data_IF_614804825091
#
_entry.id   IF_614804825091
#
_cell.length_a   1.000
_cell.length_b   1.000
_cell.length_c   1.000
_cell.angle_alpha   90.00
_cell.angle_beta   90.00
_cell.angle_gamma   90.00
#
_symmetry.space_group_name_H-M   'P 1'
#
loop_
_entity.id
_entity.type
_entity.pdbx_description
1 polymer ?
#
# COMPACT_ATOMS: atom_id res chain seq x y z
N UNK A 1 14.07 26.17 -1.65
CA UNK A 1 13.03 26.22 -0.49
C UNK A 1 12.12 24.74 0.17
N UNK A 2 12.70 24.36 1.25
CA UNK A 2 11.87 23.06 1.81
C UNK A 2 12.43 22.99 2.95
N UNK A 3 11.51 23.13 3.95
CA UNK A 3 11.30 23.88 5.06
C UNK A 3 10.62 22.39 6.19
N UNK A 4 11.31 21.97 7.03
CA UNK A 4 9.82 21.24 7.77
C UNK A 4 8.99 21.77 8.46
N UNK A 5 7.73 21.46 7.96
CA UNK A 5 6.29 21.39 8.48
C UNK A 5 6.32 22.29 9.83
N UNK A 6 6.05 23.37 10.24
CA UNK A 6 6.12 23.98 11.64
C UNK A 6 4.63 23.27 11.96
N UNK A 7 3.70 23.16 11.55
CA UNK A 7 2.90 22.44 11.80
C UNK A 7 2.17 21.32 10.90
N UNK A 8 1.69 20.01 11.83
CA UNK A 8 1.28 18.83 10.75
C UNK A 8 0.11 19.05 11.17
N UNK A 9 -1.20 19.30 11.00
CA UNK A 9 -2.61 19.42 11.20
C UNK A 9 -3.29 19.17 9.87
N UNK A 10 -3.95 18.12 10.06
CA UNK A 10 -5.16 16.98 9.15
C UNK A 10 -5.96 18.25 9.06
N UNK A 11 -7.27 18.05 8.32
CA UNK A 11 -8.26 18.61 8.04
C UNK A 11 -9.15 17.76 9.42
N UNK A 12 -9.11 16.71 9.47
CA UNK A 12 -9.82 16.11 10.39
C UNK A 12 -9.59 16.25 11.82
N UNK A 13 -7.94 16.57 11.78
CA UNK A 13 -7.46 16.87 13.65
C UNK A 13 -8.18 18.14 13.89
N UNK A 14 -8.94 19.32 12.97
CA UNK A 14 -9.15 20.20 13.13
C UNK A 14 -10.86 20.30 13.30
N UNK A 15 -11.06 19.20 12.68
CA UNK A 15 -12.84 18.78 13.18
C UNK A 15 -12.85 18.51 14.54
N UNK A 16 -12.17 17.36 14.61
CA UNK A 16 -12.13 16.63 16.07
C UNK A 16 -11.83 17.65 17.23
N UNK A 17 -10.57 18.80 17.41
CA UNK A 17 -10.41 19.71 18.19
C UNK A 17 -11.56 20.94 17.97
N UNK A 18 -11.96 21.24 16.83
CA UNK A 18 -13.53 22.22 17.06
C UNK A 18 -14.66 21.36 17.64
N UNK A 19 -15.03 20.14 17.61
CA UNK A 19 -16.26 19.19 17.65
C UNK A 19 -16.58 18.28 18.57
N UNK A 20 -15.17 18.05 18.97
CA UNK A 20 -14.87 16.69 19.48
C UNK A 20 -14.94 15.41 18.72
N UNK A 21 -14.06 14.42 19.27
CA UNK A 21 -13.99 13.42 18.31
C UNK A 21 -14.61 12.28 18.71
N UNK A 22 -15.57 12.39 19.49
CA UNK A 22 -17.23 11.94 20.13
C UNK A 22 -18.32 12.29 19.15
N UNK A 23 -18.16 13.32 18.30
CA UNK A 23 -19.26 13.83 17.57
C UNK A 23 -19.03 13.94 15.79
N UNK A 24 -17.87 13.25 15.54
CA UNK A 24 -17.10 12.99 14.44
C UNK A 24 -17.17 11.77 13.96
N UNK A 25 -17.70 11.67 13.44
CA UNK A 25 -17.51 10.45 12.76
C UNK A 25 -16.69 10.17 11.03
N UNK A 26 -15.81 9.62 11.18
CA UNK A 26 -14.83 9.69 9.80
C UNK A 26 -14.40 8.22 9.38
N UNK A 27 -14.87 8.08 7.91
CA UNK A 27 -14.89 6.86 6.72
C UNK A 27 -13.36 7.48 6.02
N UNK A 28 -12.32 7.19 5.72
CA UNK A 28 -11.32 7.31 4.51
C UNK A 28 -11.73 7.09 3.23
N UNK A 29 -12.72 6.38 3.20
CA UNK A 29 -13.31 5.41 1.64
C UNK A 29 -12.37 5.16 0.89
N UNK A 30 -11.60 4.27 1.53
CA UNK A 30 -10.25 3.47 1.24
C UNK A 30 -10.91 2.05 1.16
N UNK A 31 -10.60 1.40 -0.35
CA UNK A 31 -10.87 -0.30 -0.33
C UNK A 31 -9.89 -1.15 0.63
N UNK A 32 -10.56 -1.93 1.33
CA UNK A 32 -10.00 -2.48 2.19
C UNK A 32 -9.66 -4.12 1.47
N UNK A 33 -8.47 -4.41 0.84
CA UNK A 33 -8.27 -5.52 -0.43
C UNK A 33 -7.08 -6.79 0.71
N UNK A 34 -7.59 -7.96 0.41
CA UNK A 34 -6.24 -8.99 0.11
C UNK A 34 -5.94 -9.47 -1.41
N UNK A 35 -4.64 -9.71 -1.51
CA UNK A 35 -4.01 -10.38 -2.76
C UNK A 35 -3.75 -11.67 -2.38
N UNK A 36 -4.85 -12.41 -2.69
CA UNK A 36 -4.76 -14.12 -2.96
C UNK A 36 -3.69 -14.44 -4.77
N UNK A 37 -2.31 -15.22 -3.76
CA UNK A 37 -1.62 -16.04 -5.24
C UNK A 37 -2.50 -17.33 -5.73
N UNK A 38 -2.15 -17.46 -6.76
CA UNK A 38 -2.21 -18.52 -7.74
C UNK A 38 -2.17 -19.43 -6.91
N UNK A 39 -1.58 -19.82 -5.58
CA UNK A 39 -1.30 -21.32 -5.07
C UNK A 39 -2.16 -21.00 -3.66
N UNK A 40 -3.42 -20.19 -3.35
CA UNK A 40 -4.26 -19.86 -2.44
C UNK A 40 -3.77 -19.33 -1.33
N UNK A 41 -2.67 -18.81 -0.99
CA UNK A 41 -2.27 -18.12 0.50
C UNK A 41 -2.42 -16.39 -0.39
N UNK A 42 -2.25 -15.33 0.63
CA UNK A 42 -2.22 -14.17 0.61
C UNK A 42 -1.26 -13.47 0.78
N UNK A 43 -0.89 -12.39 0.41
CA UNK A 43 0.43 -11.52 0.59
C UNK A 43 0.11 -11.19 2.16
N UNK A 44 1.17 -11.16 2.33
CA UNK A 44 1.53 -10.78 4.24
C UNK A 44 2.38 -10.08 4.58
N UNK A 45 1.89 -8.88 5.37
CA UNK A 45 3.36 -7.87 5.63
C UNK A 45 3.66 -8.56 6.98
N UNK A 46 5.46 -8.54 6.83
CA UNK A 46 5.56 -9.26 8.48
C UNK A 46 5.56 -7.94 9.34
N UNK A 47 5.06 -8.63 10.68
CA UNK A 47 5.46 -7.17 11.61
C UNK A 47 7.10 -7.01 11.85
N UNK A 48 7.59 -5.88 11.47
CA UNK A 48 8.46 -5.14 12.22
C UNK A 48 8.78 -5.85 13.19
N UNK A 49 9.92 -7.04 13.50
CA UNK A 49 10.07 -6.52 15.11
C UNK A 49 10.36 -5.25 16.12
N UNK A 50 11.37 -5.16 16.79
CA UNK A 50 11.80 -3.36 17.54
C UNK A 50 13.10 -3.29 16.79
N UNK A 51 13.13 -2.86 14.75
CA UNK A 51 13.74 -2.09 14.62
C UNK A 51 13.19 -1.33 14.79
N UNK A 52 14.23 0.18 15.85
CA UNK A 52 13.76 1.49 15.80
C UNK A 52 12.46 2.14 14.67
N UNK A 53 11.37 2.24 14.96
CA UNK A 53 11.01 3.33 14.13
C UNK A 53 10.89 4.79 13.70
N UNK A 54 12.36 4.93 14.11
CA UNK A 54 13.18 5.84 13.80
C UNK A 54 13.42 5.31 12.89
N UNK A 55 13.49 6.08 11.61
CA UNK A 55 13.73 5.96 10.00
C UNK A 55 15.20 7.15 10.27
N UNK A 56 16.48 5.84 10.02
CA UNK A 56 17.42 6.33 10.17
C UNK A 56 17.84 6.73 8.92
N UNK A 57 18.22 8.76 8.95
CA UNK A 57 18.00 9.82 8.04
C UNK A 57 16.88 10.34 8.05
N UNK A 58 16.23 10.14 8.81
CA UNK A 58 14.70 11.03 8.53
C UNK A 58 15.33 12.64 9.18
N UNK A 59 16.63 12.31 9.90
CA UNK A 59 16.89 14.24 10.49
C UNK A 59 17.87 14.43 9.17
N UNK A 60 16.90 15.24 8.29
CA UNK A 60 17.88 16.01 7.21
C UNK A 60 17.40 15.53 5.98
N UNK A 61 16.75 14.64 5.74
CA UNK A 61 16.63 13.84 4.39
C UNK A 61 15.42 14.72 4.04
N UNK A 62 15.32 15.83 3.11
CA UNK A 62 14.39 16.43 2.44
C UNK A 62 13.88 15.43 1.32
N UNK A 63 14.18 14.18 0.84
CA UNK A 63 14.04 13.48 -0.18
C UNK A 63 13.50 12.04 0.34
N UNK A 64 11.97 12.26 0.43
CA UNK A 64 11.69 9.92 0.27
C UNK A 64 12.26 9.67 -0.75
N UNK A 65 12.94 10.18 -1.78
CA UNK A 65 13.47 8.73 -2.61
C UNK A 65 15.12 8.72 -2.45
N UNK A 66 15.57 9.37 -0.96
CA UNK A 66 17.02 9.14 -0.59
C UNK A 66 16.79 8.19 0.61
N UNK A 67 15.57 7.40 0.71
CA UNK A 67 15.80 6.56 1.55
C UNK A 67 15.74 4.94 0.64
N UNK A 68 16.60 4.95 0.28
CA UNK A 68 16.86 3.37 -0.59
C UNK A 68 15.74 2.45 0.06
N UNK A 69 14.90 2.19 -0.40
CA UNK A 69 13.66 1.85 0.29
C UNK A 69 14.17 0.46 1.50
N UNK A 70 13.79 1.31 2.81
CA UNK A 70 14.24 0.69 4.13
C UNK A 70 14.46 -0.79 3.93
N UNK A 71 15.53 -1.74 3.42
CA UNK A 71 15.63 -2.68 3.32
C UNK A 71 16.44 -3.47 4.95
N UNK A 72 16.77 -2.76 5.37
CA UNK A 72 16.46 -3.55 7.27
C UNK A 72 15.42 -3.93 7.56
N UNK A 73 13.88 -3.68 6.81
CA UNK A 73 12.61 -4.52 7.00
C UNK A 73 12.64 -5.54 6.47
N UNK A 74 11.50 -6.21 6.88
CA UNK A 74 11.57 -7.56 6.24
C UNK A 74 10.71 -7.59 5.03
N UNK A 75 11.55 -8.16 3.62
CA UNK A 75 10.35 -8.60 2.35
C UNK A 75 8.94 -8.60 2.93
N UNK A 76 7.82 -8.49 1.94
CA UNK A 76 6.84 -9.05 2.37
C UNK A 76 6.63 -10.31 1.91
N UNK A 77 5.73 -11.31 2.68
CA UNK A 77 5.63 -12.77 2.50
C UNK A 77 4.51 -13.32 2.07
N UNK A 78 3.96 -14.83 2.20
CA UNK A 78 1.98 -15.28 1.48
C UNK A 78 2.50 -16.03 2.65
N UNK A 79 1.14 -16.13 3.40
CA UNK A 79 0.36 -17.16 4.56
C UNK A 79 -0.70 -17.87 3.98
N UNK A 80 -1.67 -17.81 5.20
CA UNK A 80 -3.08 -18.53 4.70
C UNK A 80 -3.79 -17.58 5.37
N UNK A 81 -3.70 -16.39 5.87
CA UNK A 81 -4.73 -15.31 6.24
C UNK A 81 -4.33 -13.83 5.34
N UNK A 82 -3.14 -13.43 5.48
CA UNK A 82 -2.65 -12.50 4.75
C UNK A 82 -3.43 -10.85 5.64
N UNK A 83 -2.30 -10.24 5.08
CA UNK A 83 -2.94 -8.59 5.72
C UNK A 83 -3.77 -8.04 5.29
N UNK A 84 -4.88 -7.33 5.80
CA UNK A 84 -6.05 -6.29 5.28
C UNK A 84 -4.95 -5.20 4.55
N UNK A 85 -4.79 -4.73 3.14
CA UNK A 85 -4.36 -3.44 2.48
C UNK A 85 -5.32 -2.73 2.20
N UNK A 86 -4.93 -1.21 2.75
CA UNK A 86 -5.75 -0.19 2.25
C UNK A 86 -5.13 0.21 0.35
N UNK A 87 -6.06 -0.11 -0.45
CA UNK A 87 -5.91 0.18 -1.63
C UNK A 87 -6.19 1.54 -2.08
N UNK A 88 -5.34 2.16 -2.87
CA UNK A 88 -5.83 3.95 -2.86
C UNK A 88 -5.37 4.26 -4.65
N UNK A 89 -6.73 4.60 -5.23
CA UNK A 89 -6.81 4.45 -6.44
C UNK A 89 -6.32 5.86 -6.74
N UNK A 90 -5.43 6.01 -7.69
CA UNK A 90 -5.00 7.79 -8.00
C UNK A 90 -5.81 7.92 -9.33
N UNK A 91 -6.44 7.09 -9.96
CA UNK A 91 -7.00 6.83 -11.23
C UNK A 91 -6.01 6.65 -12.55
N UNK A 92 -6.16 6.31 -13.80
CA UNK A 92 -5.61 5.78 -14.72
C UNK A 92 -4.96 4.66 -14.62
N UNK A 93 -5.76 3.79 -13.73
CA UNK A 93 -5.03 2.48 -13.21
C UNK A 93 -3.46 2.39 -12.70
N UNK A 94 -3.37 3.59 -12.09
CA UNK A 94 -2.11 3.90 -11.01
C UNK A 94 -2.99 3.86 -9.26
N UNK A 95 -2.42 3.07 -8.77
CA UNK A 95 -2.63 2.76 -7.32
C UNK A 95 -1.41 2.71 -6.15
N UNK A 96 -1.63 2.53 -5.27
CA UNK A 96 -0.47 2.36 -3.85
C UNK A 96 -0.95 1.73 -2.68
N UNK A 97 -0.57 0.94 -1.86
CA UNK A 97 -1.16 -0.06 -1.22
C UNK A 97 -0.43 0.29 0.43
N UNK A 98 -1.27 0.54 1.28
CA UNK A 98 -1.19 0.73 2.84
C UNK A 98 -1.26 -0.22 3.17
N UNK A 99 -0.51 -1.08 4.26
CA UNK A 99 -0.38 -1.66 5.36
C UNK A 99 -1.20 -0.95 6.91
N UNK A 100 -1.76 -1.60 7.49
CA UNK A 100 -2.68 -1.33 8.70
C UNK A 100 -1.93 -0.11 9.51
N UNK A 101 -0.31 -0.58 9.33
CA UNK A 101 1.02 0.41 10.64
C UNK A 101 0.46 2.10 9.49
N UNK A 102 0.17 1.84 8.51
CA UNK A 102 0.19 2.87 7.81
C UNK A 102 1.17 3.00 6.95
N UNK A 103 2.39 2.45 6.60
CA UNK A 103 3.47 2.27 5.88
C UNK A 103 2.82 2.27 4.35
N UNK A 104 3.22 2.57 3.14
CA UNK A 104 2.73 2.02 1.86
C UNK A 104 4.13 0.88 1.53
N UNK A 105 3.32 0.23 0.52
CA UNK A 105 4.17 -0.73 0.06
C UNK A 105 5.11 -0.11 -1.13
N UNK A 106 6.26 -0.29 -1.04
CA UNK A 106 7.53 0.45 -1.97
C UNK A 106 8.60 -1.10 -2.31
N UNK A 107 9.00 -0.76 -3.43
CA UNK A 107 9.95 -2.18 -3.72
C UNK A 107 10.97 -1.35 -3.33
N UNK A 108 11.94 -1.95 -3.06
CA UNK A 108 13.27 -1.47 -2.35
C UNK A 108 14.68 -1.61 -3.31
N UNK A 109 15.72 -1.35 -3.33
CA UNK A 109 17.00 -1.40 -4.14
C UNK A 109 17.35 -2.75 -4.33
N UNK A 110 17.27 -3.59 -3.68
CA UNK A 110 17.44 -5.05 -4.20
C UNK A 110 16.01 -5.74 -4.63
N UNK A 111 15.37 -5.55 -5.23
CA UNK A 111 14.26 -5.37 -5.92
C UNK A 111 13.11 -6.26 -4.89
N UNK A 112 13.20 -6.17 -3.56
CA UNK A 112 11.84 -7.25 -2.82
C UNK A 112 10.84 -6.01 -2.19
N UNK A 113 9.74 -6.44 -2.22
CA UNK A 113 8.49 -5.70 -1.92
C UNK A 113 8.55 -5.44 -0.59
N UNK A 114 8.25 -4.24 0.72
CA UNK A 114 8.60 -4.28 1.81
C UNK A 114 7.49 -3.06 1.80
N UNK A 115 6.59 -3.12 3.33
CA UNK A 115 6.02 -2.02 3.93
C UNK A 115 6.65 -1.25 4.58
N UNK A 116 6.96 0.10 3.73
CA UNK A 116 8.07 0.88 4.56
C UNK A 116 8.43 2.48 4.32
N UNK A 117 7.24 2.89 3.44
CA UNK A 117 7.38 4.23 2.89
C UNK A 117 6.13 4.89 3.74
N UNK A 118 6.55 5.92 4.81
CA UNK A 118 5.49 6.93 5.76
C UNK A 118 4.79 7.75 4.70
N UNK A 119 4.96 7.84 3.15
CA UNK A 119 4.24 8.32 2.02
C UNK A 119 4.72 7.91 0.41
N UNK A 120 3.61 8.02 -0.22
CA UNK A 120 4.47 8.20 -1.81
C UNK A 120 5.08 9.18 -2.03
N UNK A 121 6.41 8.98 -2.65
CA UNK A 121 7.18 10.66 -3.04
C UNK A 121 8.42 10.29 -3.86
N UNK A 122 9.51 10.92 -4.19
CA UNK A 122 10.34 10.90 -4.83
C UNK A 122 10.29 11.18 -6.63
N UNK A 123 11.21 11.24 -6.56
CA UNK A 123 11.49 11.37 -8.66
C UNK A 123 11.07 10.45 -9.15
N UNK A 124 11.29 9.16 -8.66
CA UNK A 124 10.78 8.08 -9.07
C UNK A 124 10.08 7.01 -7.74
N UNK A 125 9.03 7.45 -7.91
CA UNK A 125 7.60 6.74 -6.85
C UNK A 125 7.70 5.20 -6.77
N UNK A 126 8.28 4.68 -5.69
CA UNK A 126 8.52 2.77 -5.35
C UNK A 126 7.34 2.50 -4.97
N UNK A 127 6.47 3.85 -5.06
CA UNK A 127 5.04 3.04 -3.89
C UNK A 127 3.87 2.57 -5.11
N UNK A 128 4.33 2.94 -6.61
CA UNK A 128 3.19 2.90 -7.13
C UNK A 128 3.22 1.73 -8.13
N UNK A 129 2.33 1.04 -8.31
CA UNK A 129 1.65 0.28 -8.79
C UNK A 129 -0.01 -0.02 -9.76
N UNK A 130 0.30 -1.07 -11.09
CA UNK A 130 -0.49 -0.98 -11.58
C UNK A 130 -1.30 -2.50 -11.77
N UNK A 131 -2.48 -2.77 -11.79
CA UNK A 131 -3.37 -3.98 -12.15
C UNK A 131 -2.93 -4.18 -13.65
N UNK A 132 -2.60 -5.41 -13.86
CA UNK A 132 -3.20 -5.20 -15.56
C UNK A 132 -3.26 -6.87 -15.31
N UNK A 133 -4.53 -7.24 -16.13
CA UNK A 133 -5.32 -8.17 -16.24
C UNK A 133 -3.96 -9.36 -17.12
N UNK A 134 -3.88 -10.93 -16.08
CA UNK A 134 -3.21 -11.65 -16.50
C UNK A 134 -2.98 -12.58 -18.07
N UNK A 135 -4.46 -12.65 -18.42
CA UNK A 135 -5.05 -12.82 -19.64
C UNK A 135 -5.28 -11.64 -20.51
N UNK A 136 -4.03 -11.30 -21.20
CA UNK A 136 -4.90 -10.39 -22.11
C UNK A 136 -4.35 -10.64 -23.99
N UNK A 137 -4.12 -11.76 -23.72
CA UNK A 137 -4.53 -13.29 -25.34
C UNK A 137 -5.19 -13.91 -25.47
N UNK A 138 -5.87 -14.24 -24.29
CA UNK A 138 -7.54 -15.08 -24.40
C UNK A 138 -8.57 -14.34 -23.81
N UNK A 139 -9.55 -14.29 -24.67
CA UNK A 139 -10.45 -13.52 -24.08
C UNK A 139 -11.34 -14.55 -22.71
N UNK A 140 -10.40 -14.87 -21.81
CA UNK A 140 -10.76 -15.72 -20.72
C UNK A 140 -10.72 -14.58 -19.62
N UNK A 141 -11.93 -14.14 -18.97
CA UNK A 141 -12.37 -13.58 -18.17
C UNK A 141 -12.02 -14.21 -16.43
N UNK A 142 -10.62 -14.13 -16.39
CA UNK A 142 -9.67 -14.34 -14.99
C UNK A 142 -9.92 -13.41 -14.39
N UNK A 143 -10.15 -13.06 -13.11
CA UNK A 143 -10.26 -12.40 -12.35
C UNK A 143 -8.70 -11.90 -11.92
N UNK A 144 -7.59 -12.68 -12.31
CA UNK A 144 -6.49 -12.62 -12.09
C UNK A 144 -5.85 -11.46 -12.52
N UNK A 145 -4.94 -10.62 -11.78
CA UNK A 145 -3.78 -9.57 -12.30
C UNK A 145 -2.67 -9.80 -11.86
N UNK A 146 -2.27 -9.25 -12.78
CA UNK A 146 -0.39 -9.27 -12.51
C UNK A 146 -0.44 -7.55 -12.26
N UNK A 147 0.26 -7.78 -11.00
CA UNK A 147 0.81 -6.43 -9.84
C UNK A 147 1.80 -5.79 -10.52
N UNK A 148 2.17 -5.08 -11.34
CA UNK A 148 3.47 -4.49 -12.21
C UNK A 148 3.39 -3.30 -11.05
N UNK A 149 5.01 -3.05 -10.89
CA UNK A 149 5.52 -2.30 -10.13
C UNK A 149 5.96 -1.08 -11.50
N UNK A 150 5.45 0.11 -11.08
CA UNK A 150 5.91 1.48 -11.84
C UNK A 150 7.59 1.86 -12.32
N UNK A 151 7.60 2.07 -10.83
CA UNK A 151 8.90 2.21 -11.03
C UNK A 151 10.10 2.10 -11.69
N UNK A 152 10.14 0.21 -11.40
CA UNK A 152 10.54 -0.45 -12.23
C UNK A 152 10.36 -1.21 -13.28
N UNK A 153 9.11 -0.99 -13.66
CA UNK A 153 8.84 -1.51 -15.09
C UNK A 153 7.90 -2.96 -14.79
N UNK A 154 8.74 -4.06 -13.86
CA UNK A 154 8.54 -5.33 -13.77
C UNK A 154 7.42 -5.75 -13.23
N UNK A 155 6.74 -7.11 -12.87
CA UNK A 155 5.53 -7.83 -12.46
C UNK A 155 6.82 -8.37 -10.90
N UNK A 156 5.70 -8.41 -9.78
CA UNK A 156 6.27 -8.73 -8.89
C UNK A 156 5.47 -10.68 -9.17
N UNK A 157 6.22 -10.95 -8.26
CA UNK A 157 6.80 -12.39 -8.09
C UNK A 157 7.10 -12.84 -6.78
N UNK A 158 6.32 -13.87 -6.68
CA UNK A 158 6.60 -14.55 -5.00
C UNK A 158 7.87 -15.56 -5.02
N UNK A 159 8.80 -15.09 -4.28
CA UNK A 159 10.18 -16.50 -4.28
C UNK A 159 10.46 -16.60 -2.61
N UNK A 160 10.70 -17.53 -2.41
CA UNK A 160 10.78 -18.73 -1.21
C UNK A 160 11.29 -18.00 -0.12
N UNK A 161 12.24 -16.47 -0.21
CA UNK A 161 12.58 -15.36 0.64
C UNK A 161 11.81 -14.33 0.19
N UNK A 162 10.88 -13.96 -0.30
CA UNK A 162 9.97 -13.16 -0.17
C UNK A 162 9.64 -12.72 -1.47
N UNK A 163 9.21 -11.11 -1.48
CA UNK A 163 7.75 -11.12 -2.34
C UNK A 163 8.66 -9.98 -3.18
N UNK A 164 9.29 -10.14 -4.48
CA UNK A 164 10.11 -9.30 -5.26
C UNK A 164 9.48 -8.89 -6.95
N UNK A 165 10.30 -7.96 -7.63
CA UNK A 165 9.82 -8.06 -8.73
C UNK A 165 10.99 -9.11 -9.95
N UNK A 166 10.48 -9.22 -10.77
CA UNK A 166 11.01 -10.30 -11.50
C UNK A 166 10.41 -10.42 -12.90
N UNK A 167 11.37 -10.22 -14.05
CA UNK A 167 10.42 -10.48 -15.39
C UNK A 167 10.06 -11.29 -15.93
N UNK A 168 10.58 -12.90 -15.26
CA UNK A 168 10.32 -14.42 -15.69
C UNK A 168 9.41 -15.13 -15.37
N UNK A 169 9.22 -14.75 -14.62
CA UNK A 169 8.04 -15.42 -13.18
C UNK A 169 6.73 -14.57 -12.82
N UNK A 170 6.06 -13.59 -13.25
CA UNK A 170 5.07 -13.16 -12.65
C UNK A 170 3.82 -13.58 -12.04
N UNK A 171 3.84 -13.08 -10.78
CA UNK A 171 2.80 -14.15 -9.98
C UNK A 171 1.34 -13.55 -10.48
N UNK A 172 0.01 -14.60 -10.21
CA UNK A 172 -1.13 -13.82 -10.23
C UNK A 172 -2.09 -13.72 -9.20
N UNK A 173 -2.23 -12.38 -9.33
CA UNK A 173 -3.31 -12.09 -7.59
C UNK A 173 -4.48 -11.32 -8.03
N UNK A 174 -4.89 -12.36 -7.11
CA UNK A 174 -6.61 -11.97 -6.84
C UNK A 174 -6.96 -11.56 -6.12
N UNK A 175 -7.50 -9.77 -6.22
CA UNK A 175 -8.08 -9.36 -5.26
C UNK A 175 -9.47 -9.46 -4.62
N UNK A 176 -9.40 -9.56 -3.55
CA UNK A 176 -10.38 -10.25 -2.51
C UNK A 176 -10.62 -8.98 -1.76
N UNK A 177 -11.78 -8.25 -1.81
CA UNK A 177 -12.05 -6.88 -1.02
C UNK A 177 -12.79 -7.47 -0.10
N UNK A 178 -12.41 -6.95 1.41
CA UNK A 178 -12.84 -6.86 2.88
C UNK A 178 -14.23 -6.25 3.20
N UNK A 179 -13.80 -4.98 2.66
CA UNK A 179 -14.69 -4.05 2.42
C UNK A 179 -14.49 -2.68 1.35
N UNK A 180 -15.66 -2.19 0.66
CA UNK A 180 -15.40 -1.29 -0.32
C UNK A 180 -15.32 -0.08 0.40
N UNK A 181 -14.44 0.81 0.15
CA UNK A 181 -14.40 1.99 0.63
C UNK A 181 -15.58 2.69 0.80
N UNK A 182 -16.53 2.54 -0.45
CA UNK A 182 -17.71 3.37 -1.03
C UNK A 182 -18.80 2.67 0.11
N UNK A 183 -18.39 1.70 0.43
CA UNK A 183 -19.55 1.31 1.87
C UNK A 183 -19.41 1.95 2.86
N UNK A 184 -18.15 1.73 3.30
CA UNK A 184 -17.89 2.13 4.63
C UNK A 184 -17.89 3.88 4.77
N UNK A 185 -17.90 4.44 3.50
CA UNK A 185 -18.35 6.37 3.40
C UNK A 185 -19.98 5.95 3.86
N UNK A 186 -20.77 5.42 2.74
CA UNK A 186 -22.39 5.15 2.99
C UNK A 186 -22.85 4.99 4.44
N UNK A 187 -22.01 3.65 4.81
CA UNK A 187 -22.53 3.46 6.13
C UNK A 187 -22.27 4.65 7.59
N UNK A 188 -21.62 5.23 7.61
CA UNK A 188 -20.94 6.49 8.46
C UNK A 188 -21.80 7.58 7.65
N UNK A 189 -22.22 7.57 6.47
CA UNK A 189 -23.00 9.02 6.12
C UNK A 189 -24.39 8.68 6.85
N UNK A 190 -24.63 7.61 6.77
CA UNK A 190 -26.53 7.14 6.99
C UNK A 190 -26.93 6.97 9.00
N UNK A 191 -25.48 6.69 9.38
CA UNK A 191 -25.56 7.16 10.84
C UNK A 191 -25.32 8.56 11.37
N UNK A 192 -24.90 9.64 10.66
CA UNK A 192 -25.14 10.57 10.71
C UNK A 192 -26.73 11.36 10.94
N UNK A 193 -26.95 11.79 12.18
CA UNK A 193 -27.91 12.69 12.37
C UNK A 193 -28.23 13.86 11.66
N UNK A 194 -29.31 14.06 11.02
CA UNK A 194 -29.68 14.96 10.07
C UNK A 194 -30.31 16.33 10.68
#
# INVERSE_FOLDING_TARGET
>A
YSGTLIHRSTPLEGLYERFGAERVDFAEGVDRVRLRTSSGTYLSVPLAGDADDEVRGAEGALDPALLAGRTDLPPLTTDATGTDLALIDWGEGLLTLRAPDGRYLSVAEDGYLRASADQPGGWVVQETFRLEPADSRSGSHGSGHLLRHVGTGGHLSVAADGVRVADDAPEIFELEFAERGEDAVARVAEAADV
#
